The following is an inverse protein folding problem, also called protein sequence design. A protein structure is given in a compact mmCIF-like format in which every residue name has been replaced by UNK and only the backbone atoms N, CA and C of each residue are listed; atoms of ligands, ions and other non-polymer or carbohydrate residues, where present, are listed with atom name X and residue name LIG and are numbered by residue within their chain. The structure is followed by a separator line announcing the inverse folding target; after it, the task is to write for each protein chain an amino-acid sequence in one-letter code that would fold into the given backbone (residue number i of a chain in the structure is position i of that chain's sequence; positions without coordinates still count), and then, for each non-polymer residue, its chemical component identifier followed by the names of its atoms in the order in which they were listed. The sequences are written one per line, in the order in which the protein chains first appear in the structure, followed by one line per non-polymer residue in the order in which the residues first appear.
data_IF_234016291353
#
_entry.id   IF_234016291353
#
_cell.length_a   1.000
_cell.length_b   1.000
_cell.length_c   1.000
_cell.angle_alpha   90.00
_cell.angle_beta   90.00
_cell.angle_gamma   90.00
#
_symmetry.space_group_name_H-M   'P 1'
#
loop_
_entity.id
_entity.type
_entity.pdbx_description
1 polymer ?
#
# COMPACT_ATOMS: atom_id res chain seq x y z
N UNK A 1 3.92 1.12 -7.81
CA UNK A 1 3.96 2.47 -7.63
C UNK A 1 3.31 3.15 -8.35
N UNK A 2 2.54 3.88 -8.37
CA UNK A 2 1.25 5.14 -8.92
C UNK A 2 1.91 6.24 -9.06
N UNK A 3 2.20 6.73 -8.44
CA UNK A 3 3.02 8.33 -8.05
C UNK A 3 4.15 8.63 -8.35
N UNK A 4 4.59 9.86 -9.41
CA UNK A 4 6.43 10.05 -9.32
C UNK A 4 6.70 10.86 -7.91
N UNK A 5 6.00 11.12 -6.99
CA UNK A 5 6.16 11.48 -6.04
C UNK A 5 7.09 10.73 -4.58
N UNK A 6 7.11 9.34 -4.87
CA UNK A 6 8.04 8.02 -4.61
C UNK A 6 8.64 7.64 -5.45
N UNK A 7 10.09 6.67 -4.85
CA UNK A 7 10.48 5.65 -6.22
C UNK A 7 10.22 4.23 -5.66
N UNK A 8 11.35 3.40 -6.39
CA UNK A 8 11.21 2.19 -5.82
C UNK A 8 12.37 1.86 -4.84
N UNK A 9 11.92 1.44 -3.85
CA UNK A 9 12.21 1.50 -2.01
C UNK A 9 11.57 2.27 -1.12
N UNK A 10 11.21 3.14 -2.13
CA UNK A 10 10.30 3.92 -0.41
C UNK A 10 8.78 3.28 -0.65
N UNK A 11 7.90 4.04 0.42
CA UNK A 11 7.20 3.37 1.30
C UNK A 11 5.74 4.32 0.80
N UNK A 12 4.66 3.67 0.81
CA UNK A 12 3.58 4.50 1.14
C UNK A 12 2.68 3.73 2.50
N UNK A 13 2.30 4.77 3.32
CA UNK A 13 1.49 4.45 4.81
C UNK A 13 0.16 4.76 4.11
N UNK A 14 -0.52 3.56 4.22
CA UNK A 14 -2.35 3.61 3.94
C UNK A 14 -2.68 4.50 4.79
N UNK A 15 -2.98 5.87 4.53
CA UNK A 15 -4.12 6.85 5.05
C UNK A 15 -5.24 6.34 4.50
N UNK A 16 -5.83 5.75 2.92
CA UNK A 16 -6.59 5.01 3.38
C UNK A 16 -6.42 4.20 1.95
N UNK A 17 -7.19 3.02 2.37
CA UNK A 17 -7.29 1.67 1.82
C UNK A 17 -8.43 1.30 1.04
N UNK A 18 -8.54 0.75 -0.16
CA UNK A 18 -9.94 0.70 -1.18
C UNK A 18 -9.45 -0.48 -1.94
N UNK A 19 -10.47 -1.16 -2.63
CA UNK A 19 -10.57 -2.03 -3.57
C UNK A 19 -10.67 -1.49 -4.90
N UNK A 20 -9.55 -0.75 -6.03
CA UNK A 20 -10.16 -0.67 -7.38
C UNK A 20 -11.01 -1.77 -8.57
N UNK A 21 -10.68 -3.02 -7.77
CA UNK A 21 -11.70 -4.30 -8.65
C UNK A 21 -12.88 -4.53 -8.32
N UNK A 22 -13.51 -4.55 -7.28
CA UNK A 22 -13.90 -4.84 -6.63
C UNK A 22 -15.46 -4.12 -6.63
N UNK A 23 -17.04 -4.37 -6.58
CA UNK A 23 -18.37 -3.80 -6.52
C UNK A 23 -18.27 -3.26 -5.27
N UNK A 24 -17.88 -1.75 -5.11
CA UNK A 24 -17.87 -1.54 -3.44
C UNK A 24 -19.10 -1.52 -3.10
N UNK A 25 -20.07 -0.95 -3.69
CA UNK A 25 -21.95 -0.58 -3.68
C UNK A 25 -22.19 -2.22 -3.07
N UNK A 26 -21.74 -3.36 -3.30
CA UNK A 26 -22.02 -4.69 -3.14
C UNK A 26 -21.21 -5.06 -1.47
N UNK A 27 -20.11 -4.70 -1.48
CA UNK A 27 -19.05 -4.91 -0.34
C UNK A 27 -19.71 -3.94 0.57
N UNK A 28 -20.01 -2.75 0.70
CA UNK A 28 -20.71 -1.91 1.63
C UNK A 28 -22.01 -2.29 2.39
N UNK A 29 -22.54 -3.19 1.63
CA UNK A 29 -24.00 -3.71 1.98
C UNK A 29 -23.69 -4.74 3.63
N UNK A 30 -22.49 -5.26 3.60
CA UNK A 30 -22.04 -6.07 4.92
C UNK A 30 -20.80 -5.13 5.68
N UNK A 31 -20.92 -5.79 7.00
CA UNK A 31 -20.07 -5.10 8.11
C UNK A 31 -18.77 -5.01 7.05
N UNK A 32 -17.70 -4.19 7.52
CA UNK A 32 -18.12 -2.78 8.10
C UNK A 32 -18.91 -1.68 7.65
N UNK A 33 -19.59 -2.06 6.59
CA UNK A 33 -20.10 -1.31 5.66
C UNK A 33 -20.01 0.10 5.52
N UNK A 34 -18.74 0.18 4.91
CA UNK A 34 -17.77 1.04 4.58
C UNK A 34 -17.42 0.58 2.67
N UNK A 35 -17.10 0.90 1.96
CA UNK A 35 -16.10 1.71 0.88
C UNK A 35 -15.18 1.52 0.35
N UNK A 36 -14.07 2.40 1.42
CA UNK A 36 -13.23 2.82 1.62
C UNK A 36 -12.31 2.49 3.32
N UNK A 37 -11.54 2.17 4.14
CA UNK A 37 -10.98 1.83 4.79
C UNK A 37 -9.66 3.23 5.02
N UNK A 38 -10.05 3.53 6.58
CA UNK A 38 -8.78 4.42 6.78
C UNK A 38 -7.76 4.10 8.07
N UNK A 39 -6.56 4.29 7.53
CA UNK A 39 -5.91 3.76 8.54
C UNK A 39 -5.38 4.75 10.01
N UNK A 40 -5.03 3.98 11.13
CA UNK A 40 -5.24 4.40 12.22
C UNK A 40 -4.04 5.21 12.33
N UNK A 41 -4.88 7.04 13.23
CA UNK A 41 -3.36 7.73 12.94
C UNK A 41 -2.60 7.62 14.04
N UNK A 42 -2.71 6.68 14.97
CA UNK A 42 -1.38 6.44 15.88
C UNK A 42 -0.58 5.71 15.63
N UNK A 43 -1.03 4.56 14.25
CA UNK A 43 -0.58 3.56 13.89
C UNK A 43 0.71 4.09 12.30
N UNK A 44 -0.34 5.37 12.53
CA UNK A 44 0.42 5.89 10.68
C UNK A 44 1.69 6.91 11.09
N UNK A 45 1.40 7.66 12.44
CA UNK A 45 2.21 8.66 13.16
C UNK A 45 3.50 8.06 13.78
N UNK A 46 3.29 6.17 14.02
CA UNK A 46 4.32 5.68 14.28
C UNK A 46 5.37 5.02 13.22
N UNK A 47 4.64 4.96 11.96
CA UNK A 47 4.75 4.13 10.80
C UNK A 47 6.01 5.35 9.60
N UNK A 48 5.53 7.05 9.81
CA UNK A 48 6.24 7.73 9.82
C UNK A 48 7.60 8.19 10.13
N UNK A 49 7.44 7.77 11.70
CA UNK A 49 8.77 8.30 12.49
C UNK A 49 9.49 7.12 12.30
N UNK A 50 9.24 5.70 12.44
CA UNK A 50 10.13 4.71 11.70
C UNK A 50 10.90 4.85 10.63
N UNK A 51 10.18 5.21 9.45
CA UNK A 51 10.50 5.40 8.28
C UNK A 51 11.86 6.68 8.32
N UNK A 52 11.45 7.42 9.14
CA UNK A 52 12.15 8.19 8.88
C UNK A 52 13.96 7.85 9.89
N UNK A 53 13.19 7.24 10.74
CA UNK A 53 14.56 6.47 11.85
C UNK A 53 15.51 5.53 10.51
N UNK A 54 14.83 4.96 9.77
CA UNK A 54 15.31 4.15 8.92
C UNK A 54 16.49 4.47 7.56
N UNK A 55 16.41 6.09 7.95
CA UNK A 55 16.19 6.96 6.79
C UNK A 55 15.40 6.29 4.87
N UNK A 56 14.07 5.82 5.25
CA UNK A 56 13.60 5.28 4.11
C UNK A 56 12.74 6.39 3.99
N UNK A 57 12.36 7.16 3.21
CA UNK A 57 11.19 7.90 2.57
C UNK A 57 10.04 7.51 2.40
N UNK A 58 8.93 7.86 3.13
CA UNK A 58 7.59 7.78 3.04
C UNK A 58 6.33 8.87 2.81
N UNK A 59 5.71 8.15 1.77
CA UNK A 59 4.14 8.73 1.53
C UNK A 59 3.31 8.44 2.33
N UNK A 60 2.30 9.36 3.58
CA UNK A 60 1.33 8.88 3.73
C UNK A 60 0.35 9.30 2.84
N UNK A 61 -0.62 8.24 1.69
CA UNK A 61 -1.38 8.34 1.00
C UNK A 61 -2.10 7.42 0.39
N UNK A 62 -3.09 7.20 -0.55
CA UNK A 62 -4.18 6.01 -0.88
C UNK A 62 -3.37 4.64 -0.97
N UNK A 63 -3.96 3.79 -0.87
CA UNK A 63 -3.60 2.56 -1.39
C UNK A 63 -4.39 1.63 -1.94
N UNK A 64 -4.41 1.18 -2.99
CA UNK A 64 -5.82 0.44 -4.07
C UNK A 64 -5.41 -1.04 -4.33
N UNK A 65 -6.13 -1.90 -3.86
CA UNK A 65 -6.13 -3.05 -3.85
C UNK A 65 -7.01 -3.99 -5.17
N UNK A 66 -6.40 -5.03 -5.72
CA UNK A 66 -6.98 -5.80 -6.25
C UNK A 66 -6.38 -7.02 -6.66
N UNK A 67 -7.04 -7.46 -7.37
CA UNK A 67 -6.40 -9.32 -7.71
C UNK A 67 -6.01 -9.17 -9.18
N UNK A 68 -5.73 -8.10 -9.79
CA UNK A 68 -4.88 -7.96 -11.04
C UNK A 68 -3.66 -7.65 -10.34
N UNK A 69 -2.54 -7.57 -11.35
CA UNK A 69 -1.08 -7.58 -11.40
C UNK A 69 -1.14 -6.76 -12.51
N UNK A 70 -0.99 -5.27 -11.99
CA UNK A 70 -0.98 -3.66 -13.03
C UNK A 70 0.62 -4.28 -13.27
N UNK A 71 0.83 -4.10 -14.31
CA UNK A 71 2.38 -4.33 -15.55
C UNK A 71 1.83 -3.87 -16.85
N UNK A 72 1.51 -2.88 -17.23
CA UNK A 72 0.72 -2.10 -18.24
C UNK A 72 0.44 -0.32 -17.64
N UNK A 73 0.64 0.66 -18.92
CA UNK A 73 0.47 1.62 -18.99
C UNK A 73 -1.44 1.96 -19.03
N UNK A 74 -1.88 1.26 -19.70
CA UNK A 74 -3.22 1.08 -20.04
C UNK A 74 -3.94 0.93 -18.42
N UNK A 75 -4.03 -0.22 -18.30
CA UNK A 75 -4.74 -0.85 -16.87
C UNK A 75 -3.96 0.08 -16.06
N UNK A 76 -2.77 0.98 -15.59
CA UNK A 76 -2.62 1.87 -14.73
C UNK A 76 -3.36 3.45 -14.61
N UNK A 77 -3.61 3.70 -16.37
CA UNK A 77 -4.19 4.77 -16.06
C UNK A 77 -5.81 4.65 -16.04
N UNK A 78 -6.51 3.56 -15.88
CA UNK A 78 -7.73 3.22 -15.79
C UNK A 78 -7.75 3.20 -14.26
N UNK A 79 -6.94 2.21 -13.63
CA UNK A 79 -6.79 2.67 -11.86
C UNK A 79 -7.00 3.80 -11.06
N UNK A 80 -5.81 4.78 -12.34
CA UNK A 80 -5.54 6.21 -11.38
C UNK A 80 -6.33 7.05 -11.87
N UNK A 81 -7.45 7.14 -13.04
CA UNK A 81 -8.84 7.54 -13.51
C UNK A 81 -10.18 7.12 -12.55
N UNK A 82 -10.09 5.84 -12.21
CA UNK A 82 -11.30 5.23 -10.93
C UNK A 82 -11.00 5.87 -9.87
N UNK A 83 -10.12 5.78 -9.20
CA UNK A 83 -9.86 6.03 -7.84
C UNK A 83 -8.27 6.87 -7.63
N UNK A 84 -7.68 7.42 -8.73
CA UNK A 84 -6.19 8.06 -8.29
C UNK A 84 -5.17 7.81 -6.85
N UNK A 85 -4.83 6.00 -6.87
CA UNK A 85 -4.03 5.73 -5.82
C UNK A 85 -2.73 6.38 -5.87
N UNK A 86 -1.95 6.40 -5.05
CA UNK A 86 -0.71 6.11 -4.63
C UNK A 86 0.45 5.18 -4.67
N UNK A 87 -0.02 4.10 -4.64
CA UNK A 87 0.18 2.25 -5.39
C UNK A 87 -1.17 1.58 -4.95
N UNK A 88 -1.02 0.82 -5.81
CA UNK A 88 -1.46 -0.50 -6.36
C UNK A 88 -0.85 -1.89 -5.52
N UNK A 89 -1.73 -2.76 -4.88
CA UNK A 89 -1.18 -4.04 -4.32
C UNK A 89 -2.27 -5.06 -3.82
N UNK A 90 -2.23 -5.87 -3.64
CA UNK A 90 -3.16 -7.47 -3.59
C UNK A 90 -3.86 -7.76 -2.51
N UNK A 91 -3.80 -6.93 -1.40
CA UNK A 91 -3.74 -7.78 0.09
C UNK A 91 -4.28 -6.90 1.36
N UNK A 92 -4.32 -5.43 1.01
CA UNK A 92 -4.43 -4.65 2.04
C UNK A 92 -5.50 -4.28 2.19
N UNK A 93 -6.68 -3.77 1.66
CA UNK A 93 -8.08 -3.51 1.74
C UNK A 93 -8.70 -4.85 2.27
N UNK A 94 -8.08 -6.38 1.93
CA UNK A 94 -8.79 -7.15 2.67
C UNK A 94 -8.42 -7.15 4.35
N UNK A 95 -6.78 -6.79 4.41
CA UNK A 95 -6.37 -7.16 5.81
C UNK A 95 -7.37 -5.61 6.70
N UNK A 96 -7.34 -4.43 5.64
CA UNK A 96 -8.50 -3.27 6.19
C UNK A 96 -9.87 -3.85 6.85
N UNK A 97 -10.04 -4.37 5.51
CA UNK A 97 -11.47 -4.55 5.64
C UNK A 97 -12.33 -5.31 6.90
N UNK A 98 -11.28 -6.63 7.57
CA UNK A 98 -11.72 -7.39 8.36
C UNK A 98 -10.83 -6.70 9.88
N UNK A 99 -9.73 -5.51 9.85
CA UNK A 99 -9.67 -5.20 10.66
C UNK A 99 -10.51 -4.12 11.21
N UNK A 100 -11.56 -3.48 10.64
CA UNK A 100 -12.26 -2.50 10.47
C UNK A 100 -13.68 -3.31 10.61
N UNK A 101 -13.90 -4.32 10.46
CA UNK A 101 -15.30 -4.81 10.74
C UNK A 101 -14.95 -5.68 12.14
N UNK A 102 -14.00 -5.35 13.49
CA UNK A 102 -13.41 -6.18 14.43
C UNK A 102 -12.93 -5.24 15.36
N UNK A 103 -12.97 -4.16 14.57
CA UNK A 103 -12.67 -3.14 15.48
C UNK A 103 -11.21 -2.72 15.87
N UNK A 104 -10.68 -3.01 15.37
CA UNK A 104 -8.99 -3.12 15.30
C UNK A 104 -8.40 -2.43 14.52
N UNK A 105 -7.74 -1.14 15.24
CA UNK A 105 -6.62 -0.07 14.82
C UNK A 105 -5.58 -1.32 13.48
N UNK A 106 -5.63 0.02 12.81
CA UNK A 106 -4.67 -1.03 11.59
C UNK A 106 -4.27 0.24 10.54
N UNK A 107 -3.31 -0.30 10.16
CA UNK A 107 -2.24 0.62 8.74
C UNK A 107 -1.92 -0.21 7.70
N UNK A 108 -1.85 -0.24 6.58
CA UNK A 108 -1.06 -1.02 5.63
C UNK A 108 0.03 -0.02 5.19
N UNK A 109 1.13 -0.63 5.27
CA UNK A 109 2.88 -0.62 4.38
C UNK A 109 2.95 -1.16 3.41
N UNK A 110 3.21 -0.41 2.40
CA UNK A 110 3.97 -0.89 0.75
C UNK A 110 4.95 -0.35 0.55
N UNK A 111 6.12 -1.14 0.30
CA UNK A 111 7.56 -0.68 -0.09
C UNK A 111 7.38 -0.76 -1.83
N UNK A 112 7.34 0.32 -2.60
CA UNK A 112 7.45 -0.01 -3.48
C UNK A 112 8.62 -0.66 -4.61
N UNK A 113 8.27 -1.73 -4.95
CA UNK A 113 8.90 -2.84 -6.27
C UNK A 113 9.21 -2.49 -7.29
N UNK A 114 8.48 -1.46 -7.71
CA UNK A 114 8.45 -1.34 -8.98
C UNK A 114 7.37 -0.11 -9.77
N UNK A 115 7.04 0.14 -11.11
CA UNK A 115 6.30 1.24 -11.05
C UNK A 115 5.12 1.15 -11.69
N UNK A 116 4.43 -0.31 -11.56
CA UNK A 116 3.45 -0.52 -12.59
C UNK A 116 3.25 -0.38 -13.58
N UNK A 117 4.19 -0.31 -14.43
CA UNK A 117 4.32 -0.05 -16.01
C UNK A 117 4.77 -1.93 -16.51
N UNK A 118 5.25 -1.14 -18.16
CA UNK A 118 5.96 -2.31 -18.93
C UNK A 118 7.13 -2.48 -18.09
N UNK A 119 8.31 -1.35 -17.57
CA UNK A 119 9.29 -1.59 -17.18
C UNK A 119 9.35 -2.24 -16.05
N UNK A 120 8.21 -2.34 -14.90
CA UNK A 120 7.88 -2.70 -13.84
C UNK A 120 8.21 -4.53 -13.67
N UNK A 121 7.49 -5.21 -14.75
CA UNK A 121 7.31 -6.43 -15.00
C UNK A 121 9.26 -6.97 -15.43
N UNK A 122 9.94 -5.64 -15.55
CA UNK A 122 11.00 -5.77 -17.03
C UNK A 122 11.98 -6.11 -14.82
N UNK A 123 11.46 -5.13 -14.13
CA UNK A 123 12.64 -4.64 -12.99
C UNK A 123 12.77 -6.19 -12.01
N UNK A 124 11.50 -6.40 -11.88
CA UNK A 124 10.91 -7.30 -11.29
C UNK A 124 11.56 -8.88 -11.82
N UNK A 125 12.15 -9.26 -13.17
CA UNK A 125 12.67 -10.46 -13.49
C UNK A 125 13.80 -10.27 -13.70
N UNK A 126 14.18 -9.33 -14.30
CA UNK A 126 15.51 -8.50 -15.00
C UNK A 126 16.24 -8.26 -14.17
N UNK A 127 16.24 -7.19 -13.87
CA UNK A 127 16.89 -6.23 -12.32
C UNK A 127 16.78 -6.79 -11.44
N UNK A 128 17.62 -8.04 -10.59
CA UNK A 128 18.10 -7.63 -9.26
C UNK A 128 17.40 -7.47 -8.39
N UNK A 129 15.94 -7.28 -8.37
CA UNK A 129 15.43 -6.69 -7.07
C UNK A 129 16.08 -7.62 -5.92
N UNK A 130 16.59 -7.33 -4.96
CA UNK A 130 16.72 -7.86 -3.68
C UNK A 130 16.07 -8.44 -2.90
N UNK A 131 14.82 -9.24 -2.88
CA UNK A 131 13.62 -9.36 -2.09
C UNK A 131 14.68 -9.44 -0.76
N UNK A 132 15.42 -9.98 -0.22
CA UNK A 132 16.21 -10.21 1.03
C UNK A 132 16.56 -8.26 1.42
N UNK A 133 17.00 -7.83 0.80
CA UNK A 133 17.06 -6.32 1.09
C UNK A 133 15.63 -5.51 1.75
N UNK A 134 14.79 -5.93 0.62
CA UNK A 134 13.39 -4.85 0.91
C UNK A 134 12.88 -6.00 2.20
N UNK A 135 12.94 -7.25 2.47
CA UNK A 135 12.03 -7.77 3.55
C UNK A 135 13.11 -6.96 4.87
N UNK A 136 14.36 -6.76 4.72
CA UNK A 136 15.29 -6.41 5.91
C UNK A 136 14.58 -5.03 6.59
N UNK A 137 14.46 -4.14 5.33
CA UNK A 137 14.05 -2.82 5.38
C UNK A 137 12.91 -2.56 5.95
N UNK A 138 11.15 -3.68 5.82
CA UNK A 138 10.11 -3.78 6.30
C UNK A 138 10.35 -4.34 7.46
N UNK A 139 10.99 -5.13 7.66
CA UNK A 139 11.33 -6.08 9.19
C UNK A 139 11.78 -4.80 9.73
N UNK A 140 12.90 -3.57 9.88
CA UNK A 140 13.36 -2.93 10.33
C UNK A 140 12.83 -1.79 10.65
N UNK A 141 11.82 -1.21 9.70
CA UNK A 141 10.71 -0.25 9.83
C UNK A 141 9.56 -0.94 10.73
N UNK A 142 8.93 -2.21 10.75
CA UNK A 142 8.23 -2.51 11.46
C UNK A 142 8.43 -2.93 13.09
N UNK A 143 9.43 -3.37 12.91
CA UNK A 143 10.15 -3.47 14.41
C UNK A 143 10.27 -2.10 14.96
N UNK A 144 11.17 -1.13 14.73
CA UNK A 144 11.13 0.04 15.26
C UNK A 144 9.59 0.77 15.30
N UNK A 145 8.58 0.34 14.49
CA UNK A 145 7.50 1.08 14.89
C UNK A 145 6.66 0.59 16.02
N UNK A 146 6.91 -0.48 16.45
CA UNK A 146 6.17 -1.99 17.38
C UNK A 146 6.67 -0.87 18.54
N UNK A 147 7.82 -0.86 18.68
CA UNK A 147 9.17 0.00 19.85
C UNK A 147 8.14 1.91 20.09
N UNK A 148 7.35 1.62 19.32
CA UNK A 148 7.09 3.58 19.47
C UNK A 148 5.54 3.26 20.11
N UNK A 149 4.78 2.40 19.85
CA UNK A 149 3.24 2.29 20.41
C UNK A 149 3.16 1.40 21.51
#
# INVERSE_FOLDING_TARGET
NMTSKIGIGDVVIGKTVLYHDAQLDMICQNPPFLKEYTGDPELIAAAEAACAEAGVKALVGKIATGDLFVGDSETKAAIEAKCAPDCVEMEGAAVSQIAAKNGVPCVILRAMSDNADEDGHEVLVVKKFSISEYVATATKIVAAMVEKL
#
